data_IF_813420400586
#
_entry.id   IF_813420400586
#
_cell.length_a   1.000
_cell.length_b   1.000
_cell.length_c   1.000
_cell.angle_alpha   90.00
_cell.angle_beta   90.00
_cell.angle_gamma   90.00
#
_symmetry.space_group_name_H-M   'P 1'
#
loop_
_entity.id
_entity.type
_entity.pdbx_description
1 polymer ?
#
# COMPACT_ATOMS: atom_id res chain seq x y z
N UNK A 1 -21.18 -20.10 -9.00
CA UNK A 1 -20.85 -21.31 -8.08
C UNK A 1 -19.68 -22.31 -8.22
N UNK A 2 -19.30 -22.74 -7.61
CA UNK A 2 -18.54 -23.61 -6.78
C UNK A 2 -19.10 -24.82 -5.92
N UNK A 3 -19.61 -25.95 -6.59
CA UNK A 3 -19.53 -27.14 -5.65
C UNK A 3 -18.07 -27.65 -4.25
N UNK A 4 -18.55 -28.01 -3.17
CA UNK A 4 -19.58 -28.60 -2.04
C UNK A 4 -18.68 -30.36 -2.48
N UNK A 5 -18.52 -29.95 -1.63
CA UNK A 5 -18.00 -31.89 -0.49
C UNK A 5 -17.91 -31.62 0.62
N UNK A 6 -18.80 -32.60 1.49
CA UNK A 6 -18.80 -32.99 2.80
C UNK A 6 -18.66 -34.39 2.96
N UNK A 7 -18.20 -34.41 4.17
CA UNK A 7 -18.43 -35.65 5.09
C UNK A 7 -18.17 -37.59 4.26
N UNK A 8 -17.80 -37.97 5.02
CA UNK A 8 -17.93 -39.35 5.50
C UNK A 8 -16.87 -39.63 6.79
N UNK A 9 -17.73 -39.93 7.66
CA UNK A 9 -17.41 -39.96 9.08
C UNK A 9 -18.31 -41.37 9.52
N UNK A 10 -17.98 -42.94 9.02
CA UNK A 10 -18.90 -43.81 9.74
C UNK A 10 -17.89 -44.87 10.63
N UNK A 11 -18.71 -44.86 12.04
CA UNK A 11 -17.78 -45.71 12.98
C UNK A 11 -18.19 -47.41 12.81
N UNK A 12 -17.50 -48.01 13.47
CA UNK A 12 -17.65 -49.00 13.30
C UNK A 12 -17.25 -49.33 14.72
N UNK A 13 -18.25 -50.09 15.46
CA UNK A 13 -17.95 -50.68 17.11
C UNK A 13 -18.63 -52.23 16.95
N UNK A 14 -17.61 -53.28 17.76
CA UNK A 14 -18.51 -54.09 17.93
C UNK A 14 -17.05 -55.34 18.97
N UNK A 15 -17.22 -55.24 20.21
CA UNK A 15 -17.36 -56.00 21.20
C UNK A 15 -16.78 -57.52 20.92
N UNK A 16 -16.49 -58.61 21.99
CA UNK A 16 -16.40 -59.50 22.77
C UNK A 16 -15.55 -60.44 22.39
N UNK A 17 -14.36 -60.41 23.62
CA UNK A 17 -14.30 -61.22 23.74
C UNK A 17 -13.47 -63.06 23.78
N UNK A 18 -12.31 -63.30 24.28
CA UNK A 18 -12.18 -64.78 24.60
C UNK A 18 -11.45 -65.56 23.65
N UNK A 19 -10.19 -65.63 23.30
CA UNK A 19 -9.41 -66.55 23.23
C UNK A 19 -7.77 -66.75 24.04
N UNK A 20 -7.61 -68.24 24.50
CA UNK A 20 -6.86 -68.02 25.61
C UNK A 20 -5.47 -68.64 24.91
N UNK A 21 -4.45 -68.46 25.54
CA UNK A 21 -3.29 -69.28 25.31
C UNK A 21 -2.09 -69.57 24.41
N UNK A 22 -1.21 -68.80 24.02
CA UNK A 22 -0.14 -69.56 24.22
C UNK A 22 1.20 -68.98 23.62
N UNK A 23 1.86 -69.31 25.00
CA UNK A 23 3.42 -69.28 24.65
C UNK A 23 4.79 -68.73 24.20
N UNK A 24 5.45 -67.48 25.17
CA UNK A 24 6.84 -68.02 25.16
C UNK A 24 7.60 -67.16 23.84
N UNK A 25 8.25 -66.12 24.16
CA UNK A 25 9.10 -65.94 24.14
C UNK A 25 9.97 -65.15 25.13
N UNK A 26 11.29 -65.14 25.94
CA UNK A 26 11.77 -64.19 27.37
C UNK A 26 12.76 -63.27 27.16
N UNK A 27 13.03 -62.55 27.69
CA UNK A 27 13.63 -62.12 28.49
C UNK A 27 13.66 -60.99 29.41
N UNK A 28 14.04 -60.55 30.29
CA UNK A 28 13.98 -59.92 31.78
C UNK A 28 14.56 -58.43 31.63
N UNK A 29 14.57 -57.60 32.87
CA UNK A 29 15.13 -56.68 33.35
C UNK A 29 14.72 -55.28 33.12
N UNK A 30 13.54 -54.64 34.26
CA UNK A 30 13.97 -53.78 34.90
C UNK A 30 13.58 -54.05 36.39
N UNK A 31 14.11 -54.24 37.34
CA UNK A 31 13.19 -53.93 38.87
C UNK A 31 13.99 -53.10 39.02
N UNK A 32 12.77 -52.23 39.35
CA UNK A 32 12.93 -50.61 39.84
C UNK A 32 12.33 -50.89 41.30
N UNK A 33 13.17 -50.87 41.82
CA UNK A 33 13.08 -50.50 43.45
C UNK A 33 12.20 -49.77 43.82
N UNK A 34 11.46 -49.97 44.75
CA UNK A 34 10.44 -49.23 45.55
C UNK A 34 11.00 -48.34 46.22
N UNK A 35 11.85 -47.14 45.29
CA UNK A 35 12.15 -46.13 45.77
C UNK A 35 11.29 -44.99 46.39
N UNK A 36 11.49 -44.59 47.56
CA UNK A 36 10.37 -44.04 48.41
C UNK A 36 9.96 -42.90 48.17
N UNK A 37 8.49 -42.21 48.18
CA UNK A 37 8.01 -41.00 47.52
C UNK A 37 9.28 -39.60 47.45
N UNK A 38 9.87 -39.85 48.77
CA UNK A 38 10.92 -38.61 49.10
C UNK A 38 11.72 -38.45 48.00
N UNK A 39 12.53 -39.66 47.45
CA UNK A 39 13.54 -39.72 46.51
C UNK A 39 12.69 -39.23 45.00
N UNK A 40 11.68 -39.08 44.62
CA UNK A 40 11.07 -39.03 43.49
C UNK A 40 11.00 -37.68 43.69
N UNK A 41 10.47 -36.78 44.78
CA UNK A 41 10.11 -35.26 45.66
C UNK A 41 11.67 -34.71 45.34
N UNK A 42 12.50 -35.61 45.83
CA UNK A 42 13.59 -34.74 45.91
C UNK A 42 14.44 -34.70 44.03
N UNK A 43 14.29 -35.59 43.44
CA UNK A 43 14.57 -35.58 42.11
C UNK A 43 13.67 -34.57 41.26
N UNK A 44 12.68 -34.36 41.38
CA UNK A 44 11.52 -33.63 40.68
C UNK A 44 11.91 -31.76 41.28
N UNK A 45 12.47 -31.90 42.36
CA UNK A 45 12.91 -30.76 42.90
C UNK A 45 14.11 -30.12 42.30
N UNK A 46 15.10 -31.02 42.46
CA UNK A 46 16.93 -31.03 41.65
C UNK A 46 16.25 -30.96 39.84
N UNK A 47 15.34 -30.91 39.19
CA UNK A 47 15.34 -30.63 38.11
C UNK A 47 14.32 -29.63 37.51
N UNK A 48 13.62 -29.09 38.53
CA UNK A 48 13.09 -27.45 38.71
C UNK A 48 14.02 -26.65 38.62
N UNK A 49 15.04 -26.79 39.95
CA UNK A 49 16.30 -25.92 39.97
C UNK A 49 17.29 -25.71 38.86
N UNK A 50 17.46 -26.88 38.43
CA UNK A 50 18.43 -27.07 37.11
C UNK A 50 17.48 -26.46 36.18
N UNK A 51 15.94 -26.36 35.86
CA UNK A 51 15.60 -25.48 34.93
C UNK A 51 15.60 -24.35 35.41
N UNK A 52 16.02 -23.88 36.73
CA UNK A 52 15.25 -22.63 37.21
C UNK A 52 16.96 -21.86 36.66
N UNK A 53 17.61 -22.69 37.23
CA UNK A 53 19.48 -22.23 36.62
C UNK A 53 19.83 -21.91 34.97
N UNK A 54 19.16 -22.91 34.54
CA UNK A 54 19.39 -22.16 32.91
C UNK A 54 18.57 -21.55 32.32
N UNK A 55 17.08 -21.39 32.70
CA UNK A 55 16.65 -19.49 32.52
C UNK A 55 17.20 -18.60 33.56
N UNK A 56 18.23 -18.73 34.60
CA UNK A 56 18.69 -17.58 34.83
C UNK A 56 20.20 -17.45 34.06
N UNK A 57 20.86 -18.65 33.41
CA UNK A 57 21.82 -18.61 32.67
C UNK A 57 21.54 -17.76 31.25
N UNK A 58 20.55 -18.57 30.57
CA UNK A 58 19.96 -17.74 29.64
C UNK A 58 19.53 -15.95 29.67
N UNK A 59 18.72 -16.29 30.85
CA UNK A 59 18.14 -14.89 30.70
C UNK A 59 19.48 -13.60 31.10
N UNK A 60 20.48 -13.95 31.67
CA UNK A 60 22.18 -13.10 31.76
C UNK A 60 22.11 -12.64 30.62
N UNK A 61 22.22 -13.13 29.45
CA UNK A 61 22.95 -13.17 28.16
C UNK A 61 21.97 -12.58 27.19
N UNK A 62 21.07 -11.38 27.54
CA UNK A 62 20.93 -9.88 27.20
C UNK A 62 22.48 -9.46 27.70
N UNK A 63 22.73 -9.52 26.33
CA UNK A 63 24.11 -8.73 25.52
C UNK A 63 23.10 -7.36 25.75
N UNK A 64 23.53 -6.25 26.37
CA UNK A 64 23.31 -4.97 26.69
C UNK A 64 24.31 -4.85 25.42
N UNK A 65 23.29 -4.54 24.16
CA UNK A 65 24.28 -3.99 22.84
C UNK A 65 24.30 -2.17 23.07
N UNK A 66 25.81 -2.55 23.75
CA UNK A 66 26.40 -1.12 24.19
C UNK A 66 26.40 -0.74 22.06
N UNK A 67 25.86 0.15 21.79
CA UNK A 67 26.12 0.83 20.55
C UNK A 67 27.05 1.20 21.09
N UNK A 68 28.26 0.61 19.78
CA UNK A 68 29.69 1.44 19.71
C UNK A 68 29.26 2.79 19.81
N UNK A 69 29.85 3.70 21.02
CA UNK A 69 29.48 5.11 20.83
C UNK A 69 29.90 5.86 19.61
N UNK A 70 29.45 5.42 18.40
CA UNK A 70 29.87 6.21 17.08
C UNK A 70 30.15 7.63 17.05
N UNK A 71 30.28 8.24 18.04
CA UNK A 71 30.30 10.28 18.08
C UNK A 71 32.12 10.56 18.30
N UNK A 72 33.08 9.47 18.45
CA UNK A 72 34.23 10.37 18.00
C UNK A 72 35.01 10.28 16.78
N UNK A 73 34.00 11.17 15.74
CA UNK A 73 34.51 12.17 14.70
C UNK A 73 34.04 13.72 14.51
N UNK A 74 32.72 13.39 13.94
CA UNK A 74 31.67 14.57 14.05
C UNK A 74 30.94 15.17 14.47
N UNK A 75 30.89 15.95 15.10
CA UNK A 75 29.34 17.19 15.69
C UNK A 75 28.27 17.01 15.02
N UNK A 76 27.17 17.81 15.59
CA UNK A 76 25.99 17.67 14.55
C UNK A 76 25.97 18.44 13.79
N UNK A 77 26.63 19.92 14.14
CA UNK A 77 26.93 21.12 13.09
C UNK A 77 28.28 20.81 11.75
N UNK A 78 29.30 19.40 12.00
CA UNK A 78 29.64 18.66 11.11
C UNK A 78 29.12 18.19 10.50
N UNK A 79 28.20 17.38 10.62
CA UNK A 79 27.12 16.59 9.84
C UNK A 79 26.07 17.41 8.82
N UNK A 80 25.66 18.61 9.52
CA UNK A 80 24.91 19.39 9.22
C UNK A 80 26.06 20.19 7.72
N UNK A 81 26.60 21.00 8.26
CA UNK A 81 27.74 21.69 7.21
C UNK A 81 27.76 20.77 6.05
N UNK A 82 28.23 19.09 5.76
CA UNK A 82 28.39 18.58 5.03
C UNK A 82 27.37 18.18 4.44
N UNK A 83 26.08 17.67 4.65
CA UNK A 83 24.75 17.49 4.10
C UNK A 83 24.68 19.12 3.26
N UNK A 84 24.43 20.22 3.74
CA UNK A 84 23.91 21.04 2.95
C UNK A 84 25.07 21.21 1.90
N UNK A 85 26.34 21.32 2.21
CA UNK A 85 27.42 21.20 1.07
C UNK A 85 27.24 20.19 -0.10
N UNK A 86 26.93 19.06 0.20
CA UNK A 86 26.57 17.95 -0.72
C UNK A 86 25.27 18.50 -1.94
N UNK A 87 24.70 19.63 -1.18
CA UNK A 87 23.60 19.55 -2.59
C UNK A 87 23.89 20.41 -3.74
N UNK A 88 24.03 19.87 -4.61
CA UNK A 88 24.41 19.95 -6.01
C UNK A 88 22.39 20.63 -7.24
N UNK A 89 22.81 21.88 -7.29
CA UNK A 89 21.43 22.20 -8.20
C UNK A 89 21.47 21.66 -9.69
N UNK A 90 22.48 20.97 -10.01
CA UNK A 90 22.60 20.62 -11.66
C UNK A 90 22.13 18.96 -11.19
N UNK A 91 22.08 18.33 -10.12
CA UNK A 91 21.48 16.74 -9.72
C UNK A 91 20.68 17.25 -9.88
N UNK A 92 19.78 17.70 -8.78
CA UNK A 92 18.77 18.44 -8.81
C UNK A 92 17.62 18.16 -10.00
N UNK A 93 18.41 19.16 -11.10
CA UNK A 93 17.46 19.60 -12.54
C UNK A 93 17.59 18.30 -13.31
N UNK A 94 18.82 17.66 -13.07
CA UNK A 94 18.71 15.85 -13.89
C UNK A 94 17.72 15.54 -13.66
N UNK A 95 17.49 15.08 -12.45
CA UNK A 95 16.85 14.60 -11.55
C UNK A 95 15.26 14.83 -12.11
N UNK A 96 15.11 15.92 -11.94
CA UNK A 96 13.77 16.51 -12.05
C UNK A 96 13.41 16.37 -13.42
N UNK A 97 14.29 16.54 -14.44
CA UNK A 97 14.57 15.95 -16.05
C UNK A 97 14.09 15.00 -15.92
N UNK A 98 14.46 13.74 -15.48
CA UNK A 98 14.53 12.59 -15.64
C UNK A 98 13.53 11.85 -15.35
N UNK A 99 12.59 12.41 -14.13
CA UNK A 99 10.97 12.23 -13.91
C UNK A 99 10.17 12.82 -14.39
N UNK A 100 10.57 13.92 -15.46
CA UNK A 100 9.34 14.59 -15.88
C UNK A 100 9.35 14.68 -17.56
N UNK A 101 9.81 13.60 -17.65
CA UNK A 101 9.83 13.45 -19.61
C UNK A 101 8.67 12.86 -20.30
N UNK A 102 7.94 12.32 -19.37
CA UNK A 102 6.39 12.24 -19.90
C UNK A 102 5.80 11.89 -19.06
N UNK A 103 4.45 12.27 -19.04
CA UNK A 103 3.15 11.77 -17.84
C UNK A 103 3.20 10.68 -17.69
N UNK A 104 3.01 10.79 -16.13
CA UNK A 104 3.38 9.64 -15.40
C UNK A 104 1.95 9.60 -14.55
N UNK A 105 0.68 9.54 -14.74
CA UNK A 105 -0.66 9.48 -13.62
C UNK A 105 -0.39 8.26 -12.56
N UNK A 106 -0.85 8.16 -11.47
CA UNK A 106 -1.09 7.33 -10.41
C UNK A 106 -1.33 6.11 -11.45
N UNK A 107 -1.03 4.89 -10.99
CA UNK A 107 -1.32 3.56 -11.77
C UNK A 107 -1.24 3.06 -12.62
N UNK A 108 -0.36 4.23 -13.91
CA UNK A 108 0.00 3.59 -15.02
C UNK A 108 1.18 3.47 -15.36
N UNK A 109 2.01 1.92 -16.30
CA UNK A 109 2.98 1.74 -16.66
C UNK A 109 5.02 2.63 -16.64
N UNK A 110 4.21 4.22 -17.05
CA UNK A 110 5.31 5.64 -17.05
C UNK A 110 5.32 5.63 -15.60
N UNK A 111 4.01 5.58 -14.62
CA UNK A 111 4.66 5.40 -13.09
C UNK A 111 5.48 4.97 -12.64
N UNK A 112 5.18 3.71 -13.39
CA UNK A 112 6.34 2.02 -12.39
C UNK A 112 7.48 2.32 -13.13
N UNK A 113 7.63 3.38 -14.10
CA UNK A 113 8.85 3.15 -14.99
C UNK A 113 9.61 4.16 -14.27
N UNK A 114 8.68 5.46 -13.43
CA UNK A 114 9.50 6.79 -13.03
C UNK A 114 10.40 5.82 -11.62
N UNK A 115 9.52 5.34 -10.78
CA UNK A 115 9.19 4.10 -9.58
C UNK A 115 10.59 3.53 -9.62
N UNK A 116 11.01 2.81 -11.14
CA UNK A 116 12.07 1.80 -11.10
C UNK A 116 13.45 3.16 -11.24
N UNK A 117 13.17 3.87 -12.30
CA UNK A 117 14.39 4.99 -12.05
C UNK A 117 14.54 5.42 -10.65
N UNK A 118 13.83 5.90 -9.50
CA UNK A 118 14.10 6.16 -8.53
C UNK A 118 14.90 5.14 -7.50
N UNK A 119 14.17 3.91 -7.54
CA UNK A 119 14.60 3.02 -6.87
C UNK A 119 15.74 2.94 -6.80
N UNK A 120 16.91 2.40 -8.36
CA UNK A 120 17.97 1.99 -8.91
C UNK A 120 18.73 3.60 -8.57
N UNK A 121 18.55 4.84 -8.60
CA UNK A 121 19.10 5.96 -7.87
C UNK A 121 19.80 6.10 -6.45
N UNK A 122 18.18 5.18 -5.94
CA UNK A 122 18.49 5.18 -4.52
C UNK A 122 19.65 3.73 -4.23
N UNK A 123 19.49 3.07 -4.53
CA UNK A 123 20.61 2.22 -4.59
C UNK A 123 22.09 2.55 -4.72
N UNK A 124 22.16 3.56 -6.41
CA UNK A 124 23.74 3.69 -6.38
C UNK A 124 24.05 4.59 -5.39
N UNK A 125 22.98 5.55 -4.79
CA UNK A 125 23.43 6.48 -3.97
C UNK A 125 23.81 5.60 -2.76
N UNK A 126 23.95 4.31 -2.06
CA UNK A 126 24.41 3.43 -1.15
C UNK A 126 23.16 3.07 -0.29
N UNK A 127 22.04 3.23 -0.27
CA UNK A 127 20.44 2.70 0.23
C UNK A 127 20.49 1.07 -0.18
N UNK A 128 20.86 0.10 0.65
CA UNK A 128 20.47 -0.74 0.92
C UNK A 128 19.36 -1.67 1.01
N UNK A 129 18.22 -1.28 1.42
CA UNK A 129 17.25 -2.05 1.65
C UNK A 129 15.70 -1.20 0.75
N UNK A 130 16.42 -0.95 -0.51
CA UNK A 130 15.07 0.10 -1.33
C UNK A 130 14.18 -1.27 -2.41
N UNK A 131 12.84 -1.18 -2.30
CA UNK A 131 11.98 -2.23 -2.38
C UNK A 131 10.66 -1.23 -3.18
N UNK A 132 10.15 -1.89 -4.58
CA UNK A 132 8.98 -1.34 -4.64
C UNK A 132 7.65 -2.36 -4.13
N UNK A 133 6.58 -1.68 -3.75
CA UNK A 133 5.66 -1.85 -3.26
C UNK A 133 4.61 -1.62 -3.53
N UNK A 134 3.53 -2.86 -3.68
CA UNK A 134 2.49 -2.95 -4.45
C UNK A 134 1.30 -2.96 -3.86
N UNK A 135 0.11 -2.24 -4.23
CA UNK A 135 -1.20 -2.20 -3.60
C UNK A 135 -2.50 -1.91 -4.54
N UNK A 136 -3.09 -2.65 -4.07
CA UNK A 136 -4.67 -2.78 -5.19
C UNK A 136 -5.41 -1.51 -4.77
N UNK A 137 -5.57 -0.56 -5.57
CA UNK A 137 -6.25 0.55 -4.99
C UNK A 137 -7.57 1.05 -5.63
N UNK A 138 -8.70 1.39 -5.09
CA UNK A 138 -9.25 2.40 -6.03
C UNK A 138 -8.77 3.32 -6.94
N UNK A 139 -8.60 3.08 -8.07
CA UNK A 139 -8.78 4.54 -8.96
C UNK A 139 -9.59 4.82 -9.91
N UNK A 140 -9.69 6.28 -9.98
CA UNK A 140 -10.31 6.78 -10.98
C UNK A 140 -9.87 7.67 -12.01
N UNK A 141 -10.52 6.96 -13.86
CA UNK A 141 -10.22 7.37 -14.98
C UNK A 141 -10.87 7.73 -15.73
N UNK A 142 -10.79 8.85 -16.63
CA UNK A 142 -11.81 9.05 -18.12
C UNK A 142 -12.09 8.28 -18.65
N UNK A 143 -13.34 8.47 -19.25
CA UNK A 143 -12.90 7.70 -20.68
C UNK A 143 -12.03 8.29 -21.96
N UNK A 144 -10.89 7.42 -21.73
CA UNK A 144 -9.67 8.10 -22.73
C UNK A 144 -9.95 8.17 -24.81
N UNK A 145 -11.19 7.36 -24.72
CA UNK A 145 -12.12 7.28 -26.51
C UNK A 145 -12.56 8.80 -26.70
N UNK A 146 -13.40 9.00 -25.15
CA UNK A 146 -14.73 9.78 -25.23
C UNK A 146 -14.98 10.68 -24.20
N UNK A 147 -13.60 11.82 -24.81
CA UNK A 147 -13.33 12.78 -22.95
C UNK A 147 -14.72 13.58 -22.72
N UNK A 148 -14.93 13.71 -21.65
CA UNK A 148 -15.76 14.67 -20.82
C UNK A 148 -15.93 15.82 -21.36
N UNK A 149 -17.35 16.47 -21.65
CA UNK A 149 -18.05 17.38 -22.11
C UNK A 149 -18.66 18.36 -21.66
N UNK A 150 -18.52 19.98 -21.52
CA UNK A 150 -19.59 20.68 -20.82
C UNK A 150 -20.31 21.45 -22.42
N UNK A 151 -21.46 21.35 -22.68
CA UNK A 151 -22.33 22.25 -24.23
C UNK A 151 -23.68 23.09 -23.28
N UNK A 152 -23.18 24.29 -24.04
CA UNK A 152 -24.36 25.20 -24.06
C UNK A 152 -25.06 24.93 -25.08
N UNK A 153 -26.64 24.97 -24.67
CA UNK A 153 -27.70 24.57 -25.62
C UNK A 153 -28.30 26.40 -25.81
N UNK A 154 -28.94 27.15 -27.04
CA UNK A 154 -29.80 27.56 -27.08
C UNK A 154 -31.42 27.13 -26.58
N UNK A 155 -32.29 28.07 -26.82
CA UNK A 155 -33.80 27.50 -26.15
C UNK A 155 -34.20 26.65 -27.26
N UNK A 156 -33.73 26.70 -28.61
CA UNK A 156 -34.03 25.67 -29.74
C UNK A 156 -33.42 24.16 -29.92
N UNK A 157 -32.87 24.03 -28.44
CA UNK A 157 -32.58 23.07 -28.28
C UNK A 157 -30.69 22.57 -29.31
N UNK A 158 -30.10 23.85 -29.98
CA UNK A 158 -29.27 23.87 -30.78
C UNK A 158 -28.03 24.40 -29.88
N UNK A 159 -26.97 23.17 -30.00
CA UNK A 159 -25.24 23.68 -29.52
C UNK A 159 -25.33 25.37 -29.73
N UNK A 160 -24.85 26.19 -29.26
CA UNK A 160 -24.14 27.26 -29.52
C UNK A 160 -22.57 27.13 -28.76
N UNK A 161 -22.45 26.29 -27.74
CA UNK A 161 -20.91 25.86 -27.71
C UNK A 161 -20.50 24.73 -26.98
N UNK A 162 -19.77 24.39 -27.56
CA UNK A 162 -18.98 22.56 -26.94
C UNK A 162 -17.56 22.54 -26.28
N UNK A 163 -17.64 22.10 -25.30
CA UNK A 163 -15.51 21.77 -24.98
C UNK A 163 -15.81 20.71 -25.14
N UNK A 164 -14.30 21.20 -25.76
CA UNK A 164 -13.33 19.51 -26.08
C UNK A 164 -13.19 18.58 -25.54
N UNK A 165 -13.14 18.72 -23.80
CA UNK A 165 -12.61 17.75 -22.88
C UNK A 165 -11.03 18.40 -23.32
N UNK A 166 -10.42 19.12 -23.43
CA UNK A 166 -8.92 18.67 -23.95
C UNK A 166 -8.43 20.20 -23.50
N UNK A 167 -7.54 19.97 -22.53
CA UNK A 167 -6.57 21.09 -22.09
C UNK A 167 -5.96 21.56 -23.49
N UNK A 168 -5.28 22.87 -23.53
CA UNK A 168 -4.53 22.57 -24.92
C UNK A 168 -2.72 22.42 -24.23
N UNK A 169 -2.19 21.51 -25.72
CA UNK A 169 -1.32 21.32 -25.67
C UNK A 169 0.22 22.19 -24.63
N UNK A 170 0.23 22.15 -23.92
CA UNK A 170 1.26 22.53 -23.42
C UNK A 170 2.79 22.36 -23.45
N UNK A 171 2.95 21.02 -23.77
CA UNK A 171 4.21 20.36 -24.57
C UNK A 171 5.17 21.18 -25.15
N UNK A 172 6.19 21.62 -24.97
CA UNK A 172 7.16 22.32 -25.74
C UNK A 172 7.17 21.29 -27.06
N UNK A 173 6.80 21.56 -27.98
CA UNK A 173 7.09 20.83 -29.49
C UNK A 173 8.77 21.47 -29.71
N UNK A 174 9.52 20.66 -29.08
CA UNK A 174 11.29 20.72 -29.04
C UNK A 174 11.15 19.12 -29.68
N UNK A 175 11.62 19.28 -31.00
CA UNK A 175 12.06 17.97 -31.67
C UNK A 175 12.56 16.88 -30.95
N UNK A 176 13.38 16.85 -30.12
CA UNK A 176 13.79 15.61 -28.95
C UNK A 176 13.07 15.39 -28.41
N UNK A 177 11.75 15.78 -27.89
CA UNK A 177 10.54 15.60 -27.08
C UNK A 177 10.37 14.12 -27.72
N UNK A 178 10.95 12.38 -26.72
CA UNK A 178 9.97 11.44 -27.91
C UNK A 178 8.79 11.19 -27.19
N UNK A 179 8.37 12.23 -26.54
CA UNK A 179 6.33 11.97 -26.16
C UNK A 179 5.69 11.78 -27.51
N UNK A 180 5.73 10.38 -27.39
CA UNK A 180 4.60 9.90 -28.63
C UNK A 180 3.62 10.92 -28.51
N UNK A 181 2.77 10.99 -29.65
CA UNK A 181 1.56 12.05 -30.34
C UNK A 181 0.36 11.32 -28.78
N UNK A 182 0.39 9.82 -28.63
CA UNK A 182 -0.57 9.61 -27.51
C UNK A 182 -0.44 10.06 -26.44
N UNK A 183 0.77 10.46 -25.32
CA UNK A 183 1.22 11.14 -24.22
C UNK A 183 0.88 12.20 -24.11
N UNK A 184 0.94 12.86 -25.10
CA UNK A 184 0.51 13.88 -24.57
C UNK A 184 -1.36 14.30 -24.83
N UNK A 185 -2.04 13.05 -25.73
CA UNK A 185 -3.85 13.22 -25.56
C UNK A 185 -4.13 12.95 -24.69
N UNK A 186 -3.24 11.45 -23.60
CA UNK A 186 -3.75 11.08 -22.17
C UNK A 186 -3.83 12.37 -21.37
N UNK A 187 -2.44 13.19 -21.07
CA UNK A 187 -2.40 14.22 -20.46
C UNK A 187 -3.21 15.61 -20.51
N UNK A 188 -3.65 15.42 -21.80
CA UNK A 188 -4.70 16.59 -21.82
C UNK A 188 -6.33 16.34 -21.49
N UNK A 189 -6.46 15.19 -21.51
CA UNK A 189 -8.01 14.79 -21.28
C UNK A 189 -8.25 15.29 -19.58
N UNK A 190 -9.19 16.48 -19.41
CA UNK A 190 -9.49 17.10 -18.12
C UNK A 190 -10.93 16.04 -17.39
N UNK A 191 -10.98 15.75 -16.18
CA UNK A 191 -11.41 15.05 -15.49
C UNK A 191 -11.52 15.36 -13.80
N UNK A 192 -12.61 15.11 -13.52
CA UNK A 192 -12.40 15.17 -11.83
C UNK A 192 -12.83 13.38 -11.14
N UNK A 193 -11.58 13.14 -10.60
CA UNK A 193 -11.69 11.76 -9.97
C UNK A 193 -12.53 11.63 -9.27
N UNK A 194 -13.30 10.40 -9.17
CA UNK A 194 -14.06 9.87 -8.24
C UNK A 194 -15.63 10.42 -8.68
N UNK A 195 -16.03 11.51 -9.64
CA UNK A 195 -17.15 11.96 -10.22
C UNK A 195 -18.10 10.92 -10.45
N UNK A 196 -19.30 10.68 -10.13
CA UNK A 196 -20.46 9.88 -10.75
C UNK A 196 -20.17 10.25 -12.15
N UNK A 197 -20.36 8.74 -12.97
CA UNK A 197 -20.99 9.41 -14.23
C UNK A 197 -22.30 9.18 -14.71
N UNK A 198 -22.30 10.67 -15.42
CA UNK A 198 -23.85 10.85 -16.53
C UNK A 198 -24.12 12.32 -16.85
N UNK A 199 -24.99 12.45 -17.66
CA UNK A 199 -25.26 13.70 -18.11
C UNK A 199 -26.35 14.27 -17.56
N UNK A 200 -26.41 15.60 -16.83
CA UNK A 200 -27.02 16.64 -16.55
C UNK A 200 -27.26 17.92 -17.21
N UNK A 201 -28.87 18.16 -17.20
CA UNK A 201 -28.65 19.40 -18.38
C UNK A 201 -29.84 20.78 -17.11
N UNK A 202 -29.26 21.86 -16.53
CA UNK A 202 -29.90 22.95 -15.74
C UNK A 202 -29.37 23.99 -16.31
N UNK A 203 -29.79 25.38 -15.73
CA UNK A 203 -29.53 26.51 -15.79
C UNK A 203 -28.18 26.63 -14.98
N UNK A 204 -27.29 27.26 -15.58
CA UNK A 204 -26.22 27.26 -14.57
C UNK A 204 -26.41 28.37 -13.68
N UNK A 205 -25.80 28.13 -12.24
CA UNK A 205 -26.06 29.04 -11.38
C UNK A 205 -24.39 29.41 -10.90
N UNK A 206 -24.03 30.55 -10.68
CA UNK A 206 -22.74 30.82 -10.06
C UNK A 206 -22.59 30.75 -8.85
N UNK A 207 -21.90 30.40 -8.20
CA UNK A 207 -21.85 29.82 -6.52
C UNK A 207 -20.36 29.74 -5.99
N UNK A 208 -19.22 31.09 -6.46
CA UNK A 208 -18.55 31.53 -5.39
C UNK A 208 -17.60 29.88 -5.44
N UNK A 209 -17.24 29.74 -4.32
CA UNK A 209 -16.60 28.93 -4.17
C UNK A 209 -16.92 27.38 -3.65
N UNK A 210 -18.36 27.35 -4.15
CA UNK A 210 -19.05 26.00 -3.71
C UNK A 210 -18.90 25.93 -2.04
N UNK A 211 -18.50 26.36 -1.38
CA UNK A 211 -18.57 26.44 0.30
C UNK A 211 -20.08 26.15 0.67
N UNK A 212 -20.15 25.53 1.80
CA UNK A 212 -21.74 25.80 2.39
C UNK A 212 -22.28 27.33 2.61
N UNK A 213 -21.63 28.02 3.25
CA UNK A 213 -22.00 29.04 3.32
C UNK A 213 -22.52 29.96 1.78
N UNK A 214 -21.79 30.17 0.82
CA UNK A 214 -21.80 29.92 -0.27
C UNK A 214 -23.57 30.12 -0.87
N UNK A 215 -23.65 28.63 -0.62
CA UNK A 215 -25.08 28.11 -0.81
C UNK A 215 -26.18 29.12 0.11
N UNK A 216 -26.07 29.52 1.64
CA UNK A 216 -26.29 29.79 2.18
C UNK A 216 -26.82 31.24 1.59
N UNK A 217 -25.61 31.96 1.11
CA UNK A 217 -25.84 32.99 0.56
C UNK A 217 -26.78 32.95 -0.87
N UNK A 218 -26.73 32.19 -1.38
CA UNK A 218 -27.66 32.58 -2.41
C UNK A 218 -28.74 32.12 -2.46
N UNK A 219 -29.48 31.30 -1.31
CA UNK A 219 -30.54 31.25 -0.64
C UNK A 219 -31.18 32.64 -0.03
N UNK A 220 -30.26 32.89 0.94
CA UNK A 220 -30.58 34.38 1.80
C UNK A 220 -30.47 35.71 1.29
N UNK A 221 -29.86 35.54 0.40
CA UNK A 221 -29.17 36.83 0.11
C UNK A 221 -29.79 37.18 -2.17
N UNK A 222 -30.23 36.02 -2.56
CA UNK A 222 -30.72 35.97 -4.03
C UNK A 222 -31.55 35.40 -3.94
N UNK A 223 -32.05 34.57 -3.19
CA UNK A 223 -33.57 33.90 -3.10
C UNK A 223 -33.61 32.83 -3.94
N UNK A 224 -32.20 32.50 -4.50
CA UNK A 224 -32.38 31.18 -5.16
C UNK A 224 -31.93 29.91 -4.16
N UNK A 225 -33.14 29.16 -3.86
CA UNK A 225 -32.71 28.17 -2.35
C UNK A 225 -33.60 26.60 -3.63
N UNK A 226 -33.77 26.92 -5.05
CA UNK A 226 -33.36 25.49 -5.84
C UNK A 226 -32.49 25.27 -6.72
N UNK A 227 -31.79 24.39 -6.13
CA UNK A 227 -30.45 23.59 -7.15
C UNK A 227 -30.67 22.39 -7.78
N UNK A 228 -32.17 22.06 -8.50
CA UNK A 228 -32.31 20.89 -9.15
C UNK A 228 -31.61 21.00 -10.53
N UNK A 229 -30.97 20.10 -10.90
CA UNK A 229 -30.79 19.82 -12.22
C UNK A 229 -31.84 18.34 -12.80
N UNK A 230 -31.91 18.86 -13.97
CA UNK A 230 -32.50 17.46 -14.66
C UNK A 230 -31.65 16.41 -15.15
N UNK A 231 -32.24 14.98 -15.27
CA UNK A 231 -31.01 13.86 -15.29
C UNK A 231 -31.24 13.53 -16.39
#
# INVERSE_FOLDING_TARGET
>A
MLRGQNSLRSDQKSDLTGLTDSKINSRPWYHFSSMSIMHKCLLIMAVCFASLMVVAIVGDSKEHIELPNVTSGFTEDDIRKLLFSSFESNKMAETLRMVTQQPHQAGTEENRVVGQKLAELWRQNGLEKVRLMEYDVLLSYPNWTNPNKVTVLGDDGKVLFQSTGLSPDLTPKNDDSSSSQGDSYRAAIQWLAYSANGTTESEPVYCHYGQPKDFERLEKEFGISSLHGER
#
